data_IF_832532790049
#
_entry.id   IF_832532790049
#
_cell.length_a   1.000
_cell.length_b   1.000
_cell.length_c   1.000
_cell.angle_alpha   90.00
_cell.angle_beta   90.00
_cell.angle_gamma   90.00
#
_symmetry.space_group_name_H-M   'P 1'
#
loop_
_entity.id
_entity.type
_entity.pdbx_description
1 polymer ?
#
# COMPACT_ATOMS: atom_id res chain seq x y z
N UNK A 1 7.51 -23.17 -70.91
CA UNK A 1 8.20 -24.37 -71.43
C UNK A 1 9.73 -24.22 -70.68
N UNK A 2 10.14 -22.86 -69.88
CA UNK A 2 11.69 -22.85 -69.31
C UNK A 2 11.64 -23.11 -68.18
N UNK A 3 10.72 -23.86 -67.40
CA UNK A 3 10.71 -24.06 -66.32
C UNK A 3 10.72 -25.13 -65.52
N UNK A 4 10.49 -26.18 -66.37
CA UNK A 4 10.73 -27.92 -66.52
C UNK A 4 12.23 -28.53 -66.34
N UNK A 5 12.93 -27.03 -67.33
CA UNK A 5 14.36 -27.73 -67.57
C UNK A 5 15.41 -27.51 -66.59
N UNK A 6 15.13 -26.23 -65.58
CA UNK A 6 15.34 -25.83 -64.25
C UNK A 6 15.10 -27.10 -62.90
N UNK A 7 14.10 -27.57 -62.86
CA UNK A 7 13.10 -28.30 -61.82
C UNK A 7 14.15 -29.85 -62.30
N UNK A 8 14.14 -30.07 -63.74
CA UNK A 8 14.79 -31.47 -63.92
C UNK A 8 16.31 -31.59 -63.91
N UNK A 9 16.80 -30.25 -63.63
CA UNK A 9 18.17 -30.27 -63.57
C UNK A 9 18.48 -30.32 -61.94
N UNK A 10 17.26 -29.63 -60.96
CA UNK A 10 17.49 -29.37 -59.58
C UNK A 10 17.13 -30.59 -59.08
N UNK A 11 16.29 -31.55 -59.83
CA UNK A 11 15.97 -33.26 -58.90
C UNK A 11 17.64 -33.93 -59.70
N UNK A 12 17.88 -33.42 -60.63
CA UNK A 12 18.94 -34.45 -61.19
C UNK A 12 20.57 -34.06 -60.05
N UNK A 13 20.05 -33.13 -60.28
CA UNK A 13 21.61 -32.65 -58.93
C UNK A 13 21.32 -33.26 -57.61
N UNK A 14 20.28 -33.44 -57.01
CA UNK A 14 19.41 -33.95 -55.53
C UNK A 14 19.76 -35.62 -55.72
N UNK A 15 19.74 -35.76 -56.87
CA UNK A 15 19.55 -37.34 -57.29
C UNK A 15 21.76 -37.70 -57.21
N UNK A 16 22.24 -36.74 -58.08
CA UNK A 16 23.41 -37.21 -57.92
C UNK A 16 23.86 -36.76 -56.26
N UNK A 17 23.74 -35.95 -55.68
CA UNK A 17 24.01 -35.86 -54.29
C UNK A 17 23.68 -37.20 -53.01
N UNK A 18 22.61 -37.32 -53.77
CA UNK A 18 22.05 -38.60 -53.43
C UNK A 18 23.00 -39.69 -53.50
N UNK A 19 23.65 -39.80 -54.43
CA UNK A 19 24.21 -40.93 -54.98
C UNK A 19 25.99 -40.97 -54.36
N UNK A 20 26.65 -39.87 -54.09
CA UNK A 20 27.45 -39.41 -53.86
C UNK A 20 27.58 -39.47 -52.48
N UNK A 21 26.50 -39.45 -51.10
CA UNK A 21 26.96 -39.81 -49.83
C UNK A 21 26.30 -41.29 -49.49
N UNK A 22 25.61 -42.21 -50.75
CA UNK A 22 25.76 -43.36 -50.40
C UNK A 22 27.08 -44.16 -50.62
N UNK A 23 28.14 -43.20 -51.32
CA UNK A 23 29.42 -43.74 -51.62
C UNK A 23 30.22 -43.83 -50.16
N UNK A 24 29.65 -42.75 -49.09
CA UNK A 24 30.41 -42.97 -47.94
C UNK A 24 30.12 -44.18 -47.06
N UNK A 25 31.61 -45.14 -47.44
CA UNK A 25 32.29 -46.15 -46.35
C UNK A 25 31.24 -47.22 -45.59
N UNK A 26 30.23 -47.17 -45.93
CA UNK A 26 29.76 -48.76 -45.18
C UNK A 26 30.65 -49.41 -44.72
N UNK A 27 30.67 -49.27 -43.68
CA UNK A 27 30.83 -49.61 -42.40
C UNK A 27 30.51 -51.05 -42.26
N UNK A 28 30.44 -52.03 -43.49
CA UNK A 28 29.35 -53.56 -43.06
C UNK A 28 29.54 -54.11 -41.71
N UNK A 29 28.84 -53.86 -40.74
CA UNK A 29 28.35 -53.68 -39.56
C UNK A 29 28.51 -55.38 -39.54
N UNK A 30 29.85 -55.64 -38.89
CA UNK A 30 29.55 -57.41 -38.82
C UNK A 30 28.54 -58.26 -38.07
N UNK A 31 28.36 -59.07 -38.33
CA UNK A 31 26.66 -60.14 -37.86
C UNK A 31 26.99 -59.87 -35.89
N UNK A 32 27.77 -59.93 -35.34
CA UNK A 32 28.25 -59.81 -34.14
C UNK A 32 28.17 -58.18 -33.77
N UNK A 33 28.56 -57.60 -34.47
CA UNK A 33 28.19 -55.75 -34.36
C UNK A 33 26.85 -55.31 -34.29
N UNK A 34 26.10 -55.82 -34.71
CA UNK A 34 24.89 -56.09 -35.17
C UNK A 34 23.88 -56.29 -34.58
N UNK A 35 24.48 -57.47 -33.66
CA UNK A 35 23.60 -58.79 -32.57
C UNK A 35 23.43 -58.03 -31.28
N UNK A 36 24.94 -57.26 -31.13
CA UNK A 36 25.10 -55.91 -30.07
C UNK A 36 24.71 -54.73 -29.91
N UNK A 37 24.47 -54.27 -31.45
CA UNK A 37 23.28 -53.03 -31.26
C UNK A 37 22.16 -53.14 -31.13
N UNK A 38 21.50 -54.63 -31.69
CA UNK A 38 20.41 -55.16 -31.58
C UNK A 38 19.71 -55.41 -29.92
N UNK A 39 20.78 -55.88 -29.25
CA UNK A 39 20.70 -56.32 -27.81
C UNK A 39 21.03 -55.24 -26.77
N UNK A 40 21.75 -54.18 -27.42
CA UNK A 40 21.72 -52.62 -26.81
C UNK A 40 20.19 -51.81 -26.98
N UNK A 41 19.80 -51.60 -28.44
CA UNK A 41 18.54 -51.23 -28.69
C UNK A 41 17.66 -51.50 -27.85
N UNK A 42 17.62 -53.06 -28.09
CA UNK A 42 16.14 -53.81 -27.16
C UNK A 42 16.45 -53.60 -25.29
N UNK A 43 17.81 -53.27 -24.57
CA UNK A 43 17.74 -52.83 -23.50
C UNK A 43 17.18 -51.61 -23.39
N UNK A 44 17.98 -50.31 -24.12
CA UNK A 44 17.35 -49.28 -23.91
C UNK A 44 15.67 -49.10 -24.15
N UNK A 45 15.12 -49.56 -25.02
CA UNK A 45 13.39 -49.79 -25.08
C UNK A 45 13.07 -50.47 -23.44
N UNK A 46 13.65 -51.17 -22.86
CA UNK A 46 13.76 -51.54 -22.12
C UNK A 46 13.24 -50.78 -20.92
N UNK A 47 14.52 -50.03 -20.80
CA UNK A 47 14.69 -48.68 -19.70
C UNK A 47 13.41 -47.97 -20.02
N UNK A 48 13.72 -47.29 -21.06
CA UNK A 48 12.95 -46.49 -21.73
C UNK A 48 10.77 -46.53 -21.33
N UNK A 49 10.89 -48.02 -21.79
CA UNK A 49 9.27 -48.23 -20.76
C UNK A 49 9.53 -48.67 -19.69
N UNK A 50 10.47 -48.69 -18.94
CA UNK A 50 10.25 -48.59 -17.07
C UNK A 50 10.37 -47.15 -16.85
N UNK A 51 10.89 -46.35 -17.62
CA UNK A 51 11.13 -44.79 -17.12
C UNK A 51 9.62 -44.19 -17.03
N UNK A 52 9.02 -44.74 -18.58
CA UNK A 52 7.51 -44.07 -19.22
C UNK A 52 6.91 -44.58 -18.02
N UNK A 53 7.12 -45.63 -17.61
CA UNK A 53 5.66 -46.20 -16.48
C UNK A 53 5.84 -45.77 -15.09
N UNK A 54 7.22 -45.42 -14.46
CA UNK A 54 7.91 -44.85 -13.43
C UNK A 54 7.55 -43.00 -13.37
N UNK A 55 7.37 -42.62 -14.93
CA UNK A 55 6.99 -41.46 -15.02
C UNK A 55 5.26 -41.10 -14.86
N UNK A 56 4.50 -41.82 -15.52
CA UNK A 56 3.08 -42.31 -15.45
C UNK A 56 2.51 -42.34 -14.11
N UNK A 57 3.35 -43.12 -13.18
CA UNK A 57 2.73 -43.35 -11.81
C UNK A 57 2.92 -41.48 -11.00
N UNK A 58 4.15 -41.69 -11.09
CA UNK A 58 4.55 -39.56 -10.44
C UNK A 58 3.04 -38.81 -11.22
N UNK A 59 2.49 -38.73 -12.71
CA UNK A 59 1.68 -38.30 -12.52
C UNK A 59 0.80 -38.42 -12.39
N UNK A 60 0.26 -39.47 -11.85
CA UNK A 60 -0.86 -40.54 -11.00
C UNK A 60 -0.86 -39.56 -9.41
N UNK A 61 0.48 -39.98 -9.04
CA UNK A 61 0.62 -39.09 -7.85
C UNK A 61 -0.01 -37.53 -7.75
N UNK A 62 0.78 -36.81 -8.27
CA UNK A 62 1.03 -35.59 -8.65
C UNK A 62 -0.48 -35.37 -8.63
N UNK A 63 -1.28 -35.82 -9.57
CA UNK A 63 -2.74 -35.69 -9.74
C UNK A 63 -3.64 -35.95 -8.92
N UNK A 64 -3.24 -36.75 -8.06
CA UNK A 64 -3.73 -37.20 -6.33
C UNK A 64 -3.71 -36.28 -5.25
N UNK A 65 -2.38 -35.99 -5.61
CA UNK A 65 -2.22 -34.21 -4.20
C UNK A 65 -2.94 -33.27 -5.07
N UNK A 66 -2.96 -33.14 -6.36
CA UNK A 66 -3.92 -31.87 -6.79
C UNK A 66 -5.05 -32.30 -6.21
N UNK A 67 -5.48 -32.88 -6.09
CA UNK A 67 -6.99 -33.20 -6.33
C UNK A 67 -7.90 -33.27 -4.83
N UNK A 68 -6.78 -33.57 -4.05
CA UNK A 68 -6.65 -33.33 -2.54
C UNK A 68 -6.14 -32.15 -1.82
N UNK A 69 -5.98 -31.18 -2.62
CA UNK A 69 -5.85 -29.93 -2.00
C UNK A 69 -6.89 -28.95 -2.17
N UNK A 70 -7.32 -28.57 -1.07
CA UNK A 70 -8.08 -27.50 -0.66
C UNK A 70 -8.51 -26.10 -1.82
N UNK A 71 -9.20 -26.11 -2.45
CA UNK A 71 -9.04 -24.91 -3.70
C UNK A 71 -8.51 -23.58 -2.09
N UNK A 72 -8.02 -22.49 -3.17
CA UNK A 72 -7.30 -21.54 -2.77
C UNK A 72 -8.32 -20.69 -2.05
N UNK A 73 -9.90 -20.57 -2.80
CA UNK A 73 -11.05 -19.98 -2.47
C UNK A 73 -11.36 -20.29 -1.33
N UNK A 74 -11.65 -21.87 -1.07
CA UNK A 74 -12.65 -22.23 0.48
C UNK A 74 -11.50 -21.65 1.66
N UNK A 75 -9.90 -22.28 1.59
CA UNK A 75 -8.96 -21.78 2.11
C UNK A 75 -9.60 -19.93 2.44
N UNK A 76 -9.53 -19.65 1.75
CA UNK A 76 -9.91 -17.94 2.06
C UNK A 76 -10.77 -17.74 2.92
N UNK A 77 -11.82 -18.38 2.39
CA UNK A 77 -13.14 -18.27 3.32
C UNK A 77 -13.54 -18.96 4.51
N UNK A 78 -13.12 -19.68 5.07
CA UNK A 78 -12.73 -20.51 6.00
C UNK A 78 -11.80 -19.48 7.29
N UNK A 79 -10.39 -19.14 6.59
CA UNK A 79 -9.61 -17.76 7.12
C UNK A 79 -10.94 -16.54 7.60
N UNK A 80 -11.64 -15.97 6.57
CA UNK A 80 -12.83 -15.21 6.75
C UNK A 80 -13.50 -15.43 7.69
N UNK A 81 -14.12 -16.66 7.51
CA UNK A 81 -14.96 -17.40 8.90
C UNK A 81 -14.30 -17.55 10.01
N UNK A 82 -13.03 -17.24 10.45
CA UNK A 82 -12.52 -17.53 11.67
C UNK A 82 -12.73 -15.80 12.20
N UNK A 83 -12.66 -14.69 11.47
CA UNK A 83 -13.35 -13.37 12.01
C UNK A 83 -14.78 -13.32 12.24
N UNK A 84 -14.92 -14.17 11.45
CA UNK A 84 -16.87 -14.01 11.66
C UNK A 84 -17.19 -13.11 10.11
N UNK A 85 -16.67 -12.99 9.52
CA UNK A 85 -16.62 -12.51 7.90
C UNK A 85 -17.33 -13.23 6.51
N UNK A 86 -17.93 -12.47 5.82
CA UNK A 86 -18.17 -13.13 4.95
C UNK A 86 -17.55 -12.81 3.56
N UNK A 87 -16.49 -12.92 2.29
CA UNK A 87 -16.24 -12.71 1.48
C UNK A 87 -16.52 -10.81 1.16
N UNK A 88 -18.03 -10.81 0.96
CA UNK A 88 -18.85 -9.34 0.65
C UNK A 88 -17.99 -8.23 1.53
N UNK A 89 -17.89 -8.90 3.21
CA UNK A 89 -17.78 -8.09 4.29
C UNK A 89 -16.14 -7.21 4.07
N UNK A 90 -15.32 -8.89 3.78
CA UNK A 90 -14.21 -8.45 3.50
C UNK A 90 -13.84 -7.30 2.29
N UNK A 91 -14.46 -7.57 1.13
CA UNK A 91 -14.51 -6.07 -0.06
C UNK A 91 -14.82 -5.52 0.28
N UNK A 92 -15.89 -4.79 1.01
CA UNK A 92 -16.68 -3.35 1.50
C UNK A 92 -15.62 -3.00 2.71
N UNK A 93 -15.15 -3.82 3.63
CA UNK A 93 -14.11 -3.32 4.26
C UNK A 93 -12.92 -2.83 3.41
N UNK A 94 -12.32 -3.23 2.42
CA UNK A 94 -11.33 -2.76 1.62
C UNK A 94 -11.44 -1.89 0.96
N UNK A 95 -12.64 -1.60 0.32
CA UNK A 95 -13.04 -0.48 0.16
C UNK A 95 -13.03 0.90 1.10
N UNK A 96 -13.55 0.41 2.32
CA UNK A 96 -13.99 1.45 3.08
C UNK A 96 -12.38 1.88 3.46
N UNK A 97 -11.48 1.00 3.81
CA UNK A 97 -9.81 1.49 3.95
C UNK A 97 -9.33 2.35 2.95
N UNK A 98 -9.16 1.60 1.21
CA UNK A 98 -8.70 2.39 0.27
C UNK A 98 -9.50 4.22 0.47
N UNK A 99 -10.20 4.11 0.48
CA UNK A 99 -11.38 5.33 0.69
C UNK A 99 -10.77 5.95 1.96
N UNK A 100 -10.72 5.56 2.85
CA UNK A 100 -10.12 6.40 3.99
C UNK A 100 -8.72 6.66 3.65
N UNK A 101 -7.92 5.69 3.36
CA UNK A 101 -6.07 6.09 3.06
C UNK A 101 -6.18 7.43 2.22
N UNK A 102 -6.72 7.08 1.15
CA UNK A 102 -6.89 8.42 -0.12
C UNK A 102 -7.22 9.62 0.78
N UNK A 103 -7.89 9.66 1.51
CA UNK A 103 -8.90 10.71 2.48
C UNK A 103 -7.49 11.32 3.15
N UNK A 104 -6.78 10.63 3.93
CA UNK A 104 -5.62 11.24 4.54
C UNK A 104 -4.15 11.04 3.87
N UNK A 105 -4.09 10.53 2.76
CA UNK A 105 -2.67 11.16 2.11
C UNK A 105 -3.22 12.56 0.74
N UNK A 106 -4.62 12.87 0.81
CA UNK A 106 -4.95 14.06 0.41
C UNK A 106 -5.36 15.35 1.26
N UNK A 107 -4.70 14.60 2.80
CA UNK A 107 -4.49 15.70 3.90
C UNK A 107 -6.26 16.63 3.88
N UNK A 108 -7.29 15.36 4.11
CA UNK A 108 -8.85 16.09 3.47
C UNK A 108 -9.61 16.35 5.21
N UNK A 109 -9.07 17.29 5.71
CA UNK A 109 -9.72 18.13 7.00
C UNK A 109 -10.91 17.83 6.84
N UNK A 110 -10.99 17.92 8.25
CA UNK A 110 -10.70 17.55 9.59
C UNK A 110 -9.53 16.34 9.47
N UNK A 111 -8.78 16.00 10.28
CA UNK A 111 -7.60 15.60 10.68
C UNK A 111 -8.44 14.37 11.64
N UNK A 112 -9.08 15.24 12.63
CA UNK A 112 -9.48 14.59 13.89
C UNK A 112 -10.97 13.82 13.55
N UNK A 113 -11.86 13.83 12.40
CA UNK A 113 -12.60 12.80 11.73
C UNK A 113 -12.31 11.65 11.13
N UNK A 114 -10.57 12.22 10.38
CA UNK A 114 -9.83 10.88 9.97
C UNK A 114 -9.34 9.98 11.19
N UNK A 115 -8.93 10.53 12.02
CA UNK A 115 -8.51 9.65 13.41
C UNK A 115 -9.50 8.67 14.00
N UNK A 116 -10.73 9.67 13.79
CA UNK A 116 -11.68 8.94 14.27
C UNK A 116 -12.25 7.59 13.43
N UNK A 117 -12.55 7.93 12.13
CA UNK A 117 -13.03 6.79 11.08
C UNK A 117 -11.53 5.87 11.06
N UNK A 118 -10.20 6.09 11.18
CA UNK A 118 -8.75 5.29 11.26
C UNK A 118 -9.45 4.04 12.58
N UNK A 119 -9.64 4.80 13.54
CA UNK A 119 -10.08 3.82 14.84
C UNK A 119 -11.47 2.82 14.91
N UNK A 120 -12.35 3.70 14.31
CA UNK A 120 -13.37 2.41 13.97
C UNK A 120 -13.11 1.53 12.85
N UNK A 121 -12.20 1.58 11.82
CA UNK A 121 -11.55 0.50 11.27
C UNK A 121 -10.89 -0.76 11.91
N UNK A 122 -9.96 0.09 12.48
CA UNK A 122 -9.38 -0.54 13.82
C UNK A 122 -10.12 -1.86 14.57
N UNK A 123 -10.85 -1.19 15.82
CA UNK A 123 -12.01 -1.82 16.25
C UNK A 123 -13.09 -3.04 15.54
N UNK A 124 -13.04 -3.23 14.27
CA UNK A 124 -13.80 -3.96 13.31
C UNK A 124 -12.64 -5.14 13.54
N UNK A 125 -13.24 -6.57 13.79
CA UNK A 125 -13.02 -7.86 13.88
C UNK A 125 -11.68 -8.03 12.34
N UNK A 126 -12.40 -7.43 10.97
CA UNK A 126 -11.64 -7.57 9.81
C UNK A 126 -10.53 -6.68 9.98
N UNK A 127 -10.24 -5.79 10.70
CA UNK A 127 -8.99 -5.24 11.24
C UNK A 127 -7.76 -6.30 11.55
N UNK A 128 -8.25 -7.32 12.30
CA UNK A 128 -6.79 -8.75 12.52
C UNK A 128 -6.40 -9.45 11.32
N UNK A 129 -6.82 -9.23 10.05
CA UNK A 129 -6.72 -10.21 8.83
C UNK A 129 -5.44 -9.60 8.09
N UNK A 130 -4.41 -10.62 8.32
CA UNK A 130 -3.22 -9.51 7.42
C UNK A 130 -3.08 -8.69 6.22
N UNK A 131 -3.74 -9.03 5.84
CA UNK A 131 -3.74 -7.95 4.69
C UNK A 131 -4.21 -6.74 5.12
N UNK A 132 -5.09 -6.10 6.36
CA UNK A 132 -5.19 -5.01 7.09
C UNK A 132 -4.77 -4.49 7.62
N UNK A 133 -3.99 -5.53 8.70
CA UNK A 133 -3.57 -5.04 10.05
C UNK A 133 -2.16 -3.89 9.99
N UNK A 134 -1.22 -4.82 9.41
CA UNK A 134 0.09 -3.28 9.16
C UNK A 134 -0.36 -2.12 8.38
N UNK A 135 -1.52 -2.79 7.27
CA UNK A 135 -2.22 -1.10 6.93
C UNK A 135 -2.72 0.22 7.53
N UNK A 136 -3.50 -0.59 8.49
CA UNK A 136 -4.67 -0.26 9.30
C UNK A 136 -3.43 0.75 10.37
N UNK A 137 -2.72 -0.26 11.05
CA UNK A 137 -2.08 -0.10 12.48
C UNK A 137 -0.82 0.60 12.70
N UNK A 138 -0.06 0.55 10.98
CA UNK A 138 1.04 1.00 10.85
C UNK A 138 1.23 2.25 9.92
N UNK A 139 0.91 1.87 9.05
CA UNK A 139 0.87 2.62 7.66
C UNK A 139 0.15 3.96 7.77
N UNK A 140 -1.17 3.88 7.54
CA UNK A 140 -2.25 4.93 8.09
C UNK A 140 -2.19 5.90 9.33
N UNK A 141 -1.99 5.04 10.15
CA UNK A 141 -1.87 5.75 12.00
C UNK A 141 -0.42 6.67 11.98
N UNK A 142 0.94 6.25 10.87
CA UNK A 142 1.52 7.24 11.07
C UNK A 142 1.66 8.37 9.99
N UNK A 143 0.92 7.89 8.72
CA UNK A 143 0.42 9.06 7.98
C UNK A 143 -0.50 10.22 8.75
N UNK A 144 -1.29 10.27 9.16
CA UNK A 144 -2.01 10.99 10.47
C UNK A 144 -1.15 11.16 11.59
N UNK A 145 -0.54 10.33 11.94
CA UNK A 145 0.54 11.01 13.05
C UNK A 145 1.59 12.22 12.33
N UNK A 146 1.99 12.03 11.17
CA UNK A 146 2.91 12.78 10.21
C UNK A 146 2.21 14.11 9.74
N UNK A 147 1.02 14.40 10.05
CA UNK A 147 -0.23 15.16 9.24
C UNK A 147 -0.19 16.03 10.76
N UNK A 148 0.77 17.47 10.37
CA UNK A 148 0.33 18.85 10.93
C UNK A 148 -0.63 19.33 10.25
N UNK A 149 -1.90 19.70 10.88
CA UNK A 149 -2.93 20.55 10.45
C UNK A 149 -2.45 22.26 11.03
N UNK A 150 -3.47 22.99 10.30
CA UNK A 150 -2.99 24.37 10.35
C UNK A 150 -3.93 24.41 11.58
N UNK A 151 -3.87 25.37 12.41
CA UNK A 151 -4.83 25.78 13.79
C UNK A 151 -6.07 26.21 13.09
N UNK A 152 -7.06 25.58 13.90
CA UNK A 152 -8.55 26.21 13.64
C UNK A 152 -8.54 27.99 14.07
N UNK A 153 -9.38 28.33 12.84
CA UNK A 153 -9.60 29.91 13.08
C UNK A 153 -10.34 30.49 13.09
N UNK A 154 -10.84 31.28 14.30
CA UNK A 154 -12.11 31.78 14.52
C UNK A 154 -12.14 33.16 14.44
N UNK A 155 -13.30 34.10 13.34
CA UNK A 155 -13.12 35.30 13.61
C UNK A 155 -13.84 35.84 14.66
N UNK A 156 -12.89 37.08 15.41
CA UNK A 156 -13.82 37.45 16.48
C UNK A 156 -13.52 39.26 16.19
N UNK A 157 -15.13 39.98 16.59
CA UNK A 157 -15.02 41.04 16.09
C UNK A 157 -14.63 42.20 17.49
N UNK A 158 -13.82 43.14 17.27
CA UNK A 158 -13.15 43.77 18.71
C UNK A 158 -14.46 44.85 19.52
N UNK A 159 -14.73 45.02 20.20
CA UNK A 159 -15.50 45.60 21.20
C UNK A 159 -14.76 47.13 21.49
N UNK A 160 -15.31 47.82 22.19
CA UNK A 160 -15.34 49.03 22.99
C UNK A 160 -14.21 48.74 23.97
N UNK A 161 -13.12 48.82 24.33
CA UNK A 161 -12.37 48.67 25.74
C UNK A 161 -11.50 47.10 25.66
N UNK A 162 -11.45 46.71 24.57
CA UNK A 162 -11.10 45.20 24.37
C UNK A 162 -9.23 45.87 23.77
N UNK A 163 -8.48 44.87 24.56
CA UNK A 163 -7.39 44.99 24.17
C UNK A 163 -6.37 43.31 23.95
N UNK A 164 -5.37 43.02 23.27
CA UNK A 164 -4.92 42.01 22.90
C UNK A 164 -5.05 40.60 24.15
N UNK A 165 -4.57 41.32 25.19
CA UNK A 165 -4.51 40.22 26.37
C UNK A 165 -6.09 39.90 26.88
N UNK A 166 -7.11 40.88 26.84
CA UNK A 166 -8.31 40.84 27.15
C UNK A 166 -9.15 39.60 25.98
N UNK A 167 -8.97 40.02 25.21
CA UNK A 167 -9.48 39.29 23.95
C UNK A 167 -8.85 37.98 24.35
N UNK A 168 -7.37 37.27 24.27
CA UNK A 168 -6.77 36.03 24.57
C UNK A 168 -7.43 35.48 26.11
N UNK A 169 -7.34 36.17 26.97
CA UNK A 169 -7.76 35.53 28.36
C UNK A 169 -9.13 35.11 27.94
N UNK A 170 -9.98 35.65 27.50
CA UNK A 170 -11.74 34.96 27.24
C UNK A 170 -11.57 33.19 27.22
N UNK A 171 -12.52 33.29 27.72
CA UNK A 171 -12.70 31.56 27.44
C UNK A 171 -13.08 30.68 26.15
N UNK A 172 -13.78 31.34 25.82
CA UNK A 172 -13.90 30.86 24.44
C UNK A 172 -12.76 30.97 23.40
N UNK A 173 -11.79 31.26 23.68
CA UNK A 173 -10.39 31.37 23.14
C UNK A 173 -9.48 30.48 23.67
N UNK A 174 -8.44 31.12 24.36
CA UNK A 174 -7.20 30.51 25.14
C UNK A 174 -7.24 30.54 26.48
N UNK A 175 -8.39 31.21 27.19
CA UNK A 175 -8.80 31.42 28.71
C UNK A 175 -7.68 32.20 29.00
N UNK A 176 -6.55 32.02 28.18
CA UNK A 176 -5.14 32.72 29.11
C UNK A 176 -4.76 33.90 27.82
N UNK A 177 -4.40 35.29 29.11
CA UNK A 177 -3.78 36.18 28.31
C UNK A 177 -2.33 36.29 28.40
N UNK A 178 -1.32 35.19 28.18
CA UNK A 178 -0.17 35.20 27.55
C UNK A 178 -0.08 34.91 26.36
N UNK A 179 -1.45 34.15 26.01
CA UNK A 179 -1.31 34.26 24.39
C UNK A 179 -1.41 34.76 23.28
N UNK A 180 -1.98 36.18 23.69
CA UNK A 180 -2.40 37.19 22.72
C UNK A 180 -1.15 37.84 21.84
N UNK A 181 0.00 37.38 22.07
CA UNK A 181 1.15 37.54 20.74
C UNK A 181 1.02 36.66 19.72
N UNK A 182 -0.31 35.78 19.97
CA UNK A 182 -0.67 34.63 18.99
C UNK A 182 -1.23 35.34 18.09
N UNK A 183 -2.64 36.24 18.54
CA UNK A 183 -3.77 36.90 18.01
C UNK A 183 -2.61 38.10 17.60
N UNK A 184 -1.98 38.83 17.66
CA UNK A 184 -1.40 39.83 16.97
C UNK A 184 -0.38 38.86 15.58
N UNK A 185 0.10 37.86 15.94
CA UNK A 185 0.90 37.45 14.71
C UNK A 185 0.11 36.83 13.38
N UNK A 186 -1.15 36.48 13.87
CA UNK A 186 -1.94 36.19 13.16
C UNK A 186 -2.18 37.59 12.10
N UNK A 187 -2.65 38.66 12.43
CA UNK A 187 -3.05 39.92 12.10
C UNK A 187 -2.30 41.11 12.11
N UNK A 188 -0.89 40.37 11.81
CA UNK A 188 -0.11 41.29 11.38
C UNK A 188 -0.14 42.43 10.23
N UNK A 189 -1.43 42.07 9.15
CA UNK A 189 -1.63 42.87 8.35
C UNK A 189 -2.51 43.71 8.76
N UNK A 190 -3.41 43.62 9.78
CA UNK A 190 -4.15 44.85 9.77
C UNK A 190 -3.31 45.37 11.35
N UNK A 191 -2.53 44.89 12.58
CA UNK A 191 -2.32 45.40 13.68
C UNK A 191 -0.63 45.46 13.64
N UNK A 192 -0.45 47.26 13.34
CA UNK A 192 1.04 47.54 13.38
C UNK A 192 1.52 48.15 14.49
N UNK A 193 0.62 48.17 15.72
CA UNK A 193 0.79 48.46 17.01
C UNK A 193 0.05 47.65 17.59
N UNK A 194 0.79 46.43 18.43
CA UNK A 194 -0.04 45.73 19.16
C UNK A 194 -0.73 46.65 20.47
N UNK A 195 -0.24 47.40 20.70
CA UNK A 195 -1.02 48.21 22.25
C UNK A 195 -2.61 48.95 20.64
N UNK A 196 -2.20 49.39 19.61
CA UNK A 196 -3.51 50.23 19.14
C UNK A 196 -4.18 49.29 18.18
N UNK A 197 -5.86 48.83 18.95
CA UNK A 197 -6.67 48.01 18.50
C UNK A 197 -7.92 48.92 18.18
N UNK A 198 -8.97 48.74 17.42
CA UNK A 198 -9.82 49.69 17.41
C UNK A 198 -11.49 48.77 17.00
N UNK A 199 -12.25 49.07 17.78
CA UNK A 199 -13.80 48.31 17.39
C UNK A 199 -14.15 48.57 15.79
N UNK A 200 -14.45 47.35 15.95
CA UNK A 200 -15.38 47.29 14.25
C UNK A 200 -14.16 46.46 13.86
N UNK A 201 -12.84 45.95 14.18
CA UNK A 201 -11.90 45.03 13.32
C UNK A 201 -12.36 43.74 13.73
N UNK A 202 -11.75 43.04 12.89
CA UNK A 202 -12.51 41.54 12.66
C UNK A 202 -11.19 40.75 12.84
N UNK A 203 -10.64 40.33 13.42
CA UNK A 203 -9.68 39.58 13.75
C UNK A 203 -10.10 38.13 13.95
N UNK A 204 -8.81 37.19 12.94
CA UNK A 204 -8.08 35.94 13.08
C UNK A 204 -7.73 35.71 14.23
N UNK A 205 -8.46 34.56 15.01
CA UNK A 205 -8.27 34.15 16.26
C UNK A 205 -7.62 32.61 16.04
N UNK A 206 -6.48 32.02 15.18
CA UNK A 206 -6.05 30.59 15.73
C UNK A 206 -6.10 29.83 16.77
N UNK A 207 -6.80 28.55 16.56
CA UNK A 207 -6.50 27.88 17.61
C UNK A 207 -5.32 27.12 18.09
N UNK A 208 -5.25 27.32 19.58
CA UNK A 208 -3.29 26.79 20.04
C UNK A 208 -3.44 25.32 19.11
N UNK A 209 -2.30 24.75 19.27
CA UNK A 209 -2.49 23.62 19.52
C UNK A 209 -1.78 23.11 20.87
N UNK A 210 -2.17 21.67 20.80
CA UNK A 210 -1.55 21.08 22.07
C UNK A 210 -0.35 21.74 22.93
N UNK A 211 0.88 21.80 21.57
CA UNK A 211 2.43 22.07 22.72
C UNK A 211 2.01 23.49 23.02
N UNK A 212 1.24 24.29 22.23
CA UNK A 212 1.06 25.96 22.12
C UNK A 212 0.51 26.13 23.61
N UNK A 213 -0.69 25.18 24.05
CA UNK A 213 -1.14 25.78 25.08
C UNK A 213 -0.66 25.49 26.21
N UNK A 214 0.29 24.27 26.50
CA UNK A 214 1.00 23.79 27.09
C UNK A 214 2.26 24.80 27.11
N UNK A 215 2.91 25.13 26.55
CA UNK A 215 3.67 26.80 26.46
C UNK A 215 3.15 28.00 27.17
N UNK A 216 2.44 28.46 26.79
CA UNK A 216 1.57 29.51 27.65
C UNK A 216 0.54 29.05 28.86
N UNK A 217 0.68 28.07 29.38
CA UNK A 217 0.03 27.77 30.34
C UNK A 217 0.80 27.82 31.71
N UNK A 218 2.80 27.36 31.01
CA UNK A 218 3.76 27.38 32.26
C UNK A 218 4.26 28.54 32.25
N UNK A 219 3.89 29.68 31.38
CA UNK A 219 4.34 30.97 30.97
C UNK A 219 2.95 31.71 32.59
N UNK A 220 1.66 31.44 32.34
CA UNK A 220 0.89 31.81 33.24
C UNK A 220 1.13 31.46 34.31
N UNK A 221 1.38 29.80 34.84
CA UNK A 221 1.54 29.26 36.30
C UNK A 221 3.42 30.59 36.50
N UNK A 222 4.17 30.62 35.62
CA UNK A 222 5.70 31.28 36.36
C UNK A 222 5.45 32.61 36.59
N UNK A 223 4.33 33.17 36.41
CA UNK A 223 3.76 34.46 36.23
C UNK A 223 4.09 34.95 37.77
N UNK A 224 4.80 35.97 38.28
CA UNK A 224 4.53 36.30 39.95
C UNK A 224 4.40 37.99 38.72
N UNK A 225 2.79 37.94 39.74
CA UNK A 225 2.63 39.46 39.43
C UNK A 225 3.38 40.73 40.36
N UNK A 226 3.53 41.33 39.73
CA UNK A 226 4.04 42.83 40.54
C UNK A 226 2.98 43.35 41.57
N UNK A 227 3.89 43.52 43.14
CA UNK A 227 3.05 43.75 44.08
C UNK A 227 2.43 44.93 44.28
N UNK A 228 1.46 45.20 44.98
CA UNK A 228 0.34 46.36 44.09
C UNK A 228 1.11 47.36 44.81
N UNK A 229 1.01 48.82 43.81
CA UNK A 229 1.13 49.97 44.09
C UNK A 229 -0.02 50.44 45.37
N UNK A 230 1.17 51.06 46.17
CA UNK A 230 0.46 51.40 47.59
C UNK A 230 0.08 52.80 47.02
#
# INVERSE_FOLDING_TARGET
>A
MKSYKLIAGILGLLLFFSVSVMAQEEKEMTEEEFQTEMNRLTEQRVDLTKQINELKSSIDELKKKQAALQSVEDCINEKYALVGATEADVVRFRREVAQLEGQIQRKESPKDDRQVALDNLKDSKLSALPEFHNKLFKQMQAMLDAWEEAPKEVNYTVVKGDYLWKIAKKDQFYGNGFAWPVIYNANRDQIKDPDLIYPKQVFKIPNLSDDEKAKYEKAKANYKPAPPSQ
#
